data_IF_370596011781
#
_entry.id   IF_370596011781
#
_cell.length_a   1.000
_cell.length_b   1.000
_cell.length_c   1.000
_cell.angle_alpha   90.00
_cell.angle_beta   90.00
_cell.angle_gamma   90.00
#
_symmetry.space_group_name_H-M   'P 1'
#
loop_
_entity.id
_entity.type
_entity.pdbx_description
1 polymer ?
#
# COMPACT_ATOMS: atom_id res chain seq x y z
N UNK A 1 0.10 -21.05 9.90
CA UNK A 1 -0.75 -20.57 11.13
C UNK A 1 -0.66 -21.78 12.26
N UNK A 2 -0.53 -23.45 11.69
CA UNK A 2 -0.85 -24.22 12.55
C UNK A 2 -1.79 -24.83 13.14
N UNK A 3 -3.03 -24.29 12.46
CA UNK A 3 -4.63 -24.48 13.58
C UNK A 3 -4.97 -25.02 12.45
N UNK A 4 -6.43 -26.03 12.84
CA UNK A 4 -6.89 -27.27 12.24
C UNK A 4 -7.87 -26.19 11.48
N UNK A 5 -8.63 -26.74 10.86
CA UNK A 5 -9.93 -26.52 10.08
C UNK A 5 -10.94 -26.18 11.00
N UNK A 6 -11.03 -27.48 12.01
CA UNK A 6 -12.10 -27.17 13.10
C UNK A 6 -12.09 -26.24 13.57
N UNK A 7 -10.93 -25.93 14.51
CA UNK A 7 -10.58 -24.50 14.79
C UNK A 7 -11.14 -23.19 14.70
N UNK A 8 -10.61 -23.16 13.26
CA UNK A 8 -11.33 -21.76 12.32
C UNK A 8 -12.84 -22.12 12.50
N UNK A 9 -13.73 -23.23 11.84
CA UNK A 9 -15.38 -23.30 11.43
C UNK A 9 -15.56 -23.10 13.46
N UNK A 10 -15.17 -23.25 14.00
CA UNK A 10 -15.42 -22.93 16.07
C UNK A 10 -15.22 -21.54 15.65
N UNK A 11 -14.44 -20.59 15.01
CA UNK A 11 -14.91 -18.95 15.27
C UNK A 11 -15.69 -18.52 14.16
N UNK A 12 -15.54 -18.98 13.04
CA UNK A 12 -16.14 -18.33 11.71
C UNK A 12 -17.69 -19.86 11.75
N UNK A 13 -18.53 -18.85 11.58
CA UNK A 13 -19.61 -19.84 10.55
C UNK A 13 -19.70 -20.42 9.22
N UNK A 14 -18.77 -19.55 8.37
CA UNK A 14 -18.95 -19.77 6.97
C UNK A 14 -17.57 -19.11 6.62
N UNK A 15 -17.04 -19.76 5.65
CA UNK A 15 -15.74 -19.19 4.40
C UNK A 15 -16.18 -17.61 4.28
N UNK A 16 -17.18 -17.64 4.03
CA UNK A 16 -17.46 -15.72 3.95
C UNK A 16 -17.12 -14.77 4.40
N UNK A 17 -17.49 -15.42 5.87
CA UNK A 17 -17.41 -14.57 7.23
C UNK A 17 -15.86 -14.19 7.45
N UNK A 18 -15.11 -15.25 7.59
CA UNK A 18 -13.79 -15.61 7.55
C UNK A 18 -13.02 -14.49 6.68
N UNK A 19 -13.79 -14.46 5.39
CA UNK A 19 -12.78 -13.49 4.08
C UNK A 19 -13.29 -12.45 4.52
N UNK A 20 -14.85 -11.97 4.83
CA UNK A 20 -14.89 -10.76 5.36
C UNK A 20 -14.26 -9.96 6.63
N UNK A 21 -14.26 -10.78 7.56
CA UNK A 21 -13.09 -10.24 8.52
C UNK A 21 -11.85 -10.49 8.76
N UNK A 22 -11.09 -11.03 7.11
CA UNK A 22 -9.64 -10.86 7.38
C UNK A 22 -9.77 -9.69 6.09
N UNK A 23 -10.88 -9.35 5.39
CA UNK A 23 -11.32 -7.44 4.92
C UNK A 23 -10.75 -6.67 5.82
N UNK A 24 -11.89 -7.00 7.30
CA UNK A 24 -12.01 -5.73 8.11
C UNK A 24 -10.73 -5.75 8.56
N UNK A 25 -9.80 -6.60 8.73
CA UNK A 25 -8.84 -6.01 9.95
C UNK A 25 -7.39 -5.91 8.57
N UNK A 26 -7.50 -5.90 7.33
CA UNK A 26 -6.52 -5.58 6.30
C UNK A 26 -7.58 -3.90 6.33
N UNK A 27 -8.14 -3.79 6.52
CA UNK A 27 -8.75 -2.24 6.56
C UNK A 27 -8.44 -1.26 7.45
N UNK A 28 -8.27 -2.33 8.94
CA UNK A 28 -7.88 -1.07 10.28
C UNK A 28 -6.27 -1.76 10.07
N UNK A 29 -5.49 -2.80 9.88
CA UNK A 29 -3.90 -2.41 9.33
C UNK A 29 -3.92 -0.77 8.53
N UNK A 30 -4.22 -1.46 7.45
CA UNK A 30 -4.04 0.04 6.08
C UNK A 30 -4.14 1.47 7.14
N UNK A 31 -5.53 1.70 7.84
CA UNK A 31 -5.66 2.88 8.54
C UNK A 31 -4.40 3.14 9.56
N UNK A 32 -4.26 2.32 10.19
CA UNK A 32 -3.08 1.91 11.67
C UNK A 32 -1.99 2.69 10.44
N UNK A 33 -1.01 1.95 9.45
CA UNK A 33 -0.16 1.87 8.47
C UNK A 33 -0.13 3.91 8.51
N UNK A 34 -1.48 4.24 7.82
CA UNK A 34 -1.26 5.37 7.22
C UNK A 34 -1.46 6.40 8.69
N UNK A 35 -1.71 6.31 9.90
CA UNK A 35 -1.34 7.20 10.88
C UNK A 35 0.33 6.79 11.54
N UNK A 36 0.85 5.98 11.40
CA UNK A 36 2.72 5.44 11.69
C UNK A 36 3.28 5.95 11.53
N UNK A 37 3.12 6.69 9.54
CA UNK A 37 4.03 6.99 8.37
C UNK A 37 3.77 8.67 8.60
N UNK A 38 2.38 9.47 9.56
CA UNK A 38 2.32 10.62 9.42
C UNK A 38 3.27 11.11 10.71
N UNK A 39 3.28 10.10 11.84
CA UNK A 39 3.66 10.32 13.14
C UNK A 39 4.95 9.64 13.01
N UNK A 40 5.60 8.98 12.36
CA UNK A 40 6.86 8.86 12.59
C UNK A 40 8.17 9.65 12.79
N UNK A 41 8.98 9.22 13.34
CA UNK A 41 10.44 9.79 13.44
C UNK A 41 11.40 9.91 11.76
N UNK A 42 11.70 11.02 11.41
CA UNK A 42 12.24 11.04 10.52
C UNK A 42 11.07 11.70 9.40
N UNK A 43 11.64 12.04 7.84
CA UNK A 43 11.06 12.70 7.22
C UNK A 43 9.85 11.81 6.13
N UNK A 44 8.64 12.37 5.89
CA UNK A 44 7.49 11.44 5.71
C UNK A 44 7.84 10.65 4.51
N UNK A 45 8.88 11.02 3.70
CA UNK A 45 9.16 10.13 2.94
C UNK A 45 10.14 8.89 3.13
N UNK A 46 11.10 9.07 3.93
CA UNK A 46 11.38 7.95 5.06
C UNK A 46 10.38 6.96 5.46
N UNK A 47 9.83 7.43 6.38
CA UNK A 47 8.50 7.24 7.08
C UNK A 47 7.90 6.07 6.35
N UNK A 48 7.14 6.28 5.07
CA UNK A 48 6.74 5.63 4.13
C UNK A 48 7.27 4.63 3.94
N UNK A 49 8.59 4.29 3.40
CA UNK A 49 9.33 3.50 2.65
C UNK A 49 9.72 2.51 3.85
N UNK A 50 10.10 3.09 5.26
CA UNK A 50 10.14 2.29 6.11
C UNK A 50 8.31 1.22 6.88
N UNK A 51 7.58 2.00 6.85
CA UNK A 51 6.34 1.33 6.78
C UNK A 51 6.17 0.16 6.27
N UNK A 52 6.43 0.75 4.31
CA UNK A 52 6.29 -0.94 3.75
C UNK A 52 7.22 -1.66 3.90
N UNK A 53 8.39 -1.26 4.15
CA UNK A 53 9.44 -2.88 4.69
C UNK A 53 8.73 -3.45 5.58
N UNK A 54 8.55 -3.04 6.94
CA UNK A 54 7.59 -3.39 8.02
C UNK A 54 6.36 -4.48 7.23
N UNK A 55 5.86 -3.81 6.33
CA UNK A 55 4.60 -4.83 6.05
C UNK A 55 4.57 -5.84 4.92
N UNK A 56 5.98 -6.02 4.22
CA UNK A 56 6.84 -6.72 3.60
C UNK A 56 6.60 -8.15 4.20
N UNK A 57 7.57 -7.46 5.79
CA UNK A 57 7.82 -8.38 6.98
C UNK A 57 7.00 -9.10 7.42
N UNK A 58 5.90 -8.51 7.60
CA UNK A 58 5.06 -8.61 8.32
C UNK A 58 3.84 -9.93 7.64
N UNK A 59 3.50 -9.62 6.03
CA UNK A 59 2.68 -10.22 5.00
C UNK A 59 3.36 -10.72 4.36
N UNK A 60 4.53 -11.97 4.43
CA UNK A 60 4.95 -12.85 3.26
C UNK A 60 4.15 -12.72 2.09
N UNK A 61 3.41 -11.90 1.20
CA UNK A 61 3.05 -11.45 0.41
C UNK A 61 4.29 -11.85 -0.88
N UNK A 62 3.50 -12.79 -1.80
CA UNK A 62 5.02 -12.84 -3.26
C UNK A 62 4.26 -12.48 -4.35
N UNK A 63 2.86 -12.36 -4.45
CA UNK A 63 1.62 -12.32 -5.64
C UNK A 63 0.77 -11.61 -5.12
N UNK A 64 -0.18 -11.34 -6.22
CA UNK A 64 -0.94 -10.85 -6.15
C UNK A 64 -2.44 -12.11 -6.23
N UNK A 65 -1.90 -13.08 -6.30
CA UNK A 65 -2.76 -14.28 -6.39
C UNK A 65 -4.04 -13.91 -5.66
N UNK A 66 -3.57 -13.83 -3.81
CA UNK A 66 -5.06 -13.86 -3.05
C UNK A 66 -5.67 -13.07 -3.40
N UNK A 67 -5.97 -11.71 -3.89
CA UNK A 67 -6.70 -11.19 -4.59
C UNK A 67 -7.44 -11.34 -5.76
N UNK A 68 -6.19 -12.26 -6.93
CA UNK A 68 -7.39 -12.55 -7.86
C UNK A 68 -8.65 -13.94 -7.24
N UNK A 69 -8.17 -14.49 -6.72
CA UNK A 69 -8.56 -15.94 -5.76
C UNK A 69 -10.07 -15.12 -5.35
N UNK A 70 -9.89 -13.47 -4.70
CA UNK A 70 -10.89 -12.85 -4.02
C UNK A 70 -11.83 -12.58 -5.19
N UNK A 71 -11.59 -12.26 -6.17
CA UNK A 71 -12.34 -11.30 -6.86
C UNK A 71 -13.29 -12.64 -7.93
N UNK A 72 -12.32 -13.52 -8.25
CA UNK A 72 -13.01 -14.80 -8.92
C UNK A 72 -14.47 -15.88 -7.37
N UNK A 73 -14.32 -15.64 -6.38
CA UNK A 73 -14.70 -16.16 -6.10
C UNK A 73 -15.88 -15.84 -4.74
N UNK A 74 -15.30 -14.58 -4.50
CA UNK A 74 -15.78 -13.76 -3.30
C UNK A 74 -16.38 -12.30 -4.14
N UNK A 75 -16.99 -12.12 -5.03
CA UNK A 75 -16.94 -11.11 -6.18
C UNK A 75 -17.59 -9.21 -5.24
N UNK A 76 -18.35 -10.04 -4.38
CA UNK A 76 -19.38 -8.66 -3.30
C UNK A 76 -18.26 -8.21 -2.53
N UNK A 77 -17.24 -9.25 -1.55
CA UNK A 77 -16.27 -8.56 -0.59
C UNK A 77 -15.06 -7.66 -1.77
N UNK A 78 -15.21 -8.42 -3.26
CA UNK A 78 -13.78 -7.74 -3.71
C UNK A 78 -14.30 -6.42 -4.05
N UNK A 79 -15.70 -6.37 -4.07
CA UNK A 79 -16.18 -5.14 -4.64
C UNK A 79 -16.08 -3.94 -3.45
N UNK A 80 -16.69 -4.36 -2.20
CA UNK A 80 -16.11 -4.10 -1.12
C UNK A 80 -14.99 -3.35 -0.66
N UNK A 81 -13.89 -4.31 -0.96
CA UNK A 81 -12.28 -4.17 -0.75
C UNK A 81 -12.08 -2.84 -1.46
N UNK A 82 -12.20 -3.08 -2.73
CA UNK A 82 -11.78 -2.11 -3.97
C UNK A 82 -12.32 -0.48 -3.65
N UNK A 83 -13.40 -0.40 -2.99
CA UNK A 83 -14.42 0.55 -2.60
C UNK A 83 -13.33 1.33 -1.52
N UNK A 84 -13.30 0.38 -0.48
CA UNK A 84 -12.91 0.60 0.90
C UNK A 84 -10.98 1.18 0.85
N UNK A 85 -10.39 0.12 -0.11
CA UNK A 85 -8.71 0.87 -0.27
C UNK A 85 -8.98 1.95 -1.25
N UNK A 86 -9.89 2.43 -2.20
CA UNK A 86 -9.95 3.52 -2.56
C UNK A 86 -9.92 4.71 -2.13
N UNK A 87 -11.10 4.66 -0.91
CA UNK A 87 -10.99 6.05 0.24
C UNK A 87 -9.57 5.69 1.14
N UNK A 88 -9.41 4.50 1.31
CA UNK A 88 -7.92 4.77 2.14
C UNK A 88 -6.82 5.38 1.49
N UNK A 89 -7.15 5.19 -0.16
CA UNK A 89 -5.64 5.38 -0.97
C UNK A 89 -5.85 7.16 -1.14
N UNK A 90 -7.17 7.78 -1.17
CA UNK A 90 -7.03 9.51 -1.28
C UNK A 90 -7.00 9.83 0.43
N UNK A 91 -7.33 9.45 1.41
CA UNK A 91 -6.81 9.64 2.49
C UNK A 91 -5.37 9.73 2.47
N UNK A 92 -4.46 8.14 2.70
CA UNK A 92 -3.32 7.74 2.25
C UNK A 92 -2.32 9.67 1.44
N UNK A 93 -3.10 10.02 0.62
CA UNK A 93 -2.28 11.21 -0.41
C UNK A 93 -2.68 12.29 0.51
N UNK A 94 -4.01 12.30 0.75
CA UNK A 94 -4.23 13.76 1.77
C UNK A 94 -3.24 13.94 2.45
N UNK A 95 -2.76 13.10 3.78
CA UNK A 95 -2.21 12.93 4.62
C UNK A 95 -0.48 13.32 4.16
N UNK A 96 -0.36 11.90 3.47
CA UNK A 96 1.00 12.41 2.61
C UNK A 96 1.79 13.91 1.76
N UNK A 97 0.66 14.58 1.03
CA UNK A 97 0.76 16.09 0.36
C UNK A 97 0.96 17.04 1.37
N UNK A 98 -0.15 16.46 2.64
CA UNK A 98 -0.06 17.80 3.59
C UNK A 98 1.22 17.73 4.77
N UNK A 99 1.43 16.50 5.18
CA UNK A 99 3.05 16.07 5.53
C UNK A 99 4.46 17.04 5.17
N UNK A 100 4.21 16.25 3.58
CA UNK A 100 5.59 16.91 2.85
C UNK A 100 5.69 18.17 2.29
N UNK A 101 4.39 19.25 2.08
CA UNK A 101 4.52 20.54 2.24
C UNK A 101 4.93 21.35 3.91
N UNK A 102 4.70 20.55 4.57
CA UNK A 102 4.94 20.95 6.49
C UNK A 102 6.55 21.01 6.07
N UNK A 103 7.00 19.54 5.33
CA UNK A 103 8.35 19.36 5.87
C UNK A 103 8.84 20.26 4.66
N UNK A 104 8.32 20.73 3.69
CA UNK A 104 8.86 21.75 2.46
C UNK A 104 9.95 20.85 1.54
N UNK A 105 9.38 19.28 1.57
CA UNK A 105 9.88 18.53 0.53
C UNK A 105 8.89 18.21 -0.84
N UNK A 106 8.14 18.99 -0.69
CA UNK A 106 6.94 18.54 -2.02
C UNK A 106 6.25 19.61 -2.92
N UNK A 107 6.38 19.99 -4.17
CA UNK A 107 6.20 21.27 -5.10
C UNK A 107 5.00 21.43 -4.51
N UNK A 108 4.21 22.70 -4.86
CA UNK A 108 3.14 23.24 -4.49
C UNK A 108 2.12 23.39 -5.09
N UNK A 109 3.16 22.82 -6.78
CA UNK A 109 1.96 23.14 -8.12
C UNK A 109 1.28 21.54 -8.98
N UNK A 110 1.17 20.69 -7.87
CA UNK A 110 0.71 19.43 -7.98
C UNK A 110 -1.00 19.74 -8.21
N UNK A 111 -1.33 18.84 -8.83
CA UNK A 111 -2.91 19.05 -9.12
C UNK A 111 -3.50 17.90 -8.67
N UNK A 112 -3.82 18.13 -7.63
CA UNK A 112 -3.74 16.84 -6.03
C UNK A 112 -5.05 15.71 -6.53
N UNK A 113 -5.91 16.30 -7.09
CA UNK A 113 -7.40 15.36 -7.92
C UNK A 113 -6.96 14.50 -8.79
N UNK A 114 -5.82 14.82 -9.43
CA UNK A 114 -5.63 13.99 -10.68
C UNK A 114 -4.32 13.11 -10.01
N UNK A 115 -3.42 13.82 -9.22
CA UNK A 115 -2.52 12.88 -8.46
C UNK A 115 -3.00 11.68 -7.85
N UNK A 116 -4.12 11.66 -6.75
CA UNK A 116 -5.62 10.60 -6.24
C UNK A 116 -5.55 9.65 -7.30
N UNK A 117 -6.21 10.18 -8.54
CA UNK A 117 -7.20 9.32 -9.49
C UNK A 117 -5.35 8.19 -9.99
N UNK A 118 -4.42 9.13 -10.42
CA UNK A 118 -3.45 8.21 -10.80
C UNK A 118 -2.76 7.48 -10.25
N UNK A 119 -2.30 7.77 -8.49
CA UNK A 119 -1.88 6.92 -7.69
C UNK A 119 -3.25 5.48 -7.42
N UNK A 120 -4.23 5.50 -7.37
CA UNK A 120 -5.49 4.70 -7.12
C UNK A 120 -5.32 3.75 -8.72
N UNK A 121 -5.31 4.19 -9.42
CA UNK A 121 -5.55 3.41 -11.22
C UNK A 121 -3.81 2.67 -11.26
N UNK A 122 -2.90 2.90 -10.22
CA UNK A 122 -1.34 2.30 -10.69
C UNK A 122 -1.38 1.49 -9.45
N UNK A 123 -2.26 1.80 -8.55
CA UNK A 123 -2.42 0.47 -7.34
C UNK A 123 -3.14 -0.64 -7.81
N UNK A 124 -4.39 0.01 -8.31
CA UNK A 124 -5.20 -1.16 -9.29
C UNK A 124 -4.82 -1.64 -10.12
N UNK A 125 -3.42 -1.09 -11.27
CA UNK A 125 -2.78 -1.89 -12.45
C UNK A 125 -2.09 -3.00 -11.80
N UNK A 126 -1.22 -2.94 -10.85
CA UNK A 126 -0.24 -3.83 -10.10
C UNK A 126 -1.06 -5.31 -9.18
N UNK A 127 -2.44 -4.56 -8.40
CA UNK A 127 -3.21 -5.40 -7.91
C UNK A 127 -3.72 -6.62 -8.45
N UNK A 128 -4.55 -6.06 -9.58
CA UNK A 128 -5.75 -6.36 -10.38
C UNK A 128 -5.26 -6.78 -11.88
N UNK A 129 -4.54 -6.72 -12.60
CA UNK A 129 -4.16 -7.31 -13.71
C UNK A 129 -3.26 -8.14 -13.96
N UNK A 130 -2.66 -9.22 -14.97
CA UNK A 130 -1.82 -9.65 -15.17
C UNK A 130 -0.82 -8.77 -16.06
N UNK A 131 -0.55 -7.16 -15.68
CA UNK A 131 0.52 -6.43 -16.55
C UNK A 131 1.90 -6.43 -16.14
N UNK A 132 1.98 -6.67 -14.95
CA UNK A 132 3.31 -7.09 -14.02
C UNK A 132 3.30 -8.60 -14.14
N UNK A 133 4.27 -9.27 -15.13
CA UNK A 133 4.59 -10.72 -14.90
C UNK A 133 5.51 -10.69 -13.49
N UNK A 134 5.03 -11.56 -12.83
CA UNK A 134 5.88 -11.65 -11.28
C UNK A 134 7.18 -12.41 -11.58
N UNK A 135 7.81 -13.08 -12.37
CA UNK A 135 8.80 -13.28 -12.71
C UNK A 135 9.78 -11.93 -13.53
N UNK A 136 9.47 -11.14 -14.54
CA UNK A 136 9.89 -9.86 -14.95
C UNK A 136 10.03 -8.92 -14.26
N UNK A 137 8.99 -8.56 -13.06
CA UNK A 137 8.55 -8.17 -12.26
C UNK A 137 8.24 -8.53 -10.86
N UNK A 138 9.50 -8.76 -9.96
CA UNK A 138 8.88 -9.26 -8.72
C UNK A 138 8.28 -8.52 -7.68
N UNK A 139 7.25 -9.57 -7.08
CA UNK A 139 5.80 -8.29 -6.31
C UNK A 139 7.05 -6.95 -5.73
N UNK A 140 7.60 -7.81 -4.62
CA UNK A 140 8.20 -6.07 -3.88
C UNK A 140 8.83 -5.38 -4.50
N UNK A 141 9.65 -5.36 -5.21
CA UNK A 141 10.56 -4.98 -6.59
C UNK A 141 9.60 -3.71 -7.44
N UNK A 142 8.09 -4.64 -7.63
CA UNK A 142 7.17 -3.57 -8.41
C UNK A 142 6.93 -2.57 -7.26
N UNK A 143 6.65 -2.97 -5.85
CA UNK A 143 5.93 -1.66 -5.11
C UNK A 143 7.08 -0.66 -4.99
N UNK A 144 8.44 -1.57 -4.41
CA UNK A 144 9.25 0.08 -4.52
C UNK A 144 9.79 0.78 -5.26
N UNK A 145 9.54 0.06 -6.66
CA UNK A 145 9.75 1.36 -7.94
C UNK A 145 8.45 2.00 -8.22
N UNK A 146 7.39 1.53 -8.52
CA UNK A 146 6.06 2.44 -8.39
C UNK A 146 6.24 3.47 -6.86
N UNK A 147 6.71 3.39 -5.87
CA UNK A 147 6.89 4.06 -4.92
C UNK A 147 7.82 5.02 -5.42
N UNK A 148 8.97 4.42 -5.87
CA UNK A 148 9.92 5.08 -5.93
C UNK A 148 9.56 6.98 -7.37
N UNK A 149 8.56 5.96 -8.19
CA UNK A 149 8.20 6.97 -9.40
C UNK A 149 7.41 8.14 -8.92
N UNK A 150 5.83 7.86 -7.57
CA UNK A 150 5.48 8.29 -7.24
C UNK A 150 6.03 9.79 -6.67
N UNK A 151 6.91 9.33 -5.71
CA UNK A 151 7.98 10.30 -5.30
C UNK A 151 8.36 11.28 -6.00
N UNK A 152 9.11 10.41 -7.24
CA UNK A 152 9.70 11.24 -8.40
C UNK A 152 8.83 12.33 -8.83
N UNK A 153 7.41 12.18 -8.71
CA UNK A 153 6.10 13.40 -9.06
C UNK A 153 5.85 14.41 -8.13
N UNK A 154 6.02 14.13 -7.07
CA UNK A 154 6.09 15.26 -6.51
C UNK A 154 6.68 15.85 -5.69
N UNK A 155 8.49 15.52 -5.63
CA UNK A 155 9.19 16.04 -4.93
C UNK A 155 9.85 17.29 -5.69
N UNK A 156 10.06 18.49 -4.87
CA UNK A 156 11.00 19.41 -4.82
C UNK A 156 12.52 18.61 -4.85
N UNK A 157 13.82 19.93 -5.09
CA UNK A 157 14.89 19.83 -4.63
C UNK A 157 15.29 19.12 -3.69
N UNK A 158 14.48 19.73 -2.48
CA UNK A 158 15.60 19.04 -0.83
C UNK A 158 14.59 17.58 -1.08
N UNK A 159 13.28 17.48 -1.48
CA UNK A 159 12.63 16.23 -1.32
C UNK A 159 13.45 15.30 -2.42
N UNK A 160 13.83 15.66 -2.77
CA UNK A 160 14.56 14.61 -4.50
C UNK A 160 15.96 14.28 -3.26
N UNK A 161 16.33 14.86 -2.96
CA UNK A 161 17.90 14.71 -2.15
C UNK A 161 17.13 13.71 -0.91
N UNK A 162 16.50 13.94 0.01
CA UNK A 162 16.00 13.32 0.84
C UNK A 162 15.24 11.39 -0.01
N UNK A 163 14.66 11.66 -1.14
CA UNK A 163 14.04 10.44 -1.98
C UNK A 163 15.48 9.34 -1.77
N UNK A 164 16.66 10.21 -2.40
CA UNK A 164 17.64 9.35 -3.08
C UNK A 164 18.69 8.97 -1.41
N UNK A 165 18.88 9.85 -0.53
CA UNK A 165 19.30 9.07 0.53
C UNK A 165 18.17 7.71 1.09
N UNK A 166 17.05 8.14 1.10
CA UNK A 166 16.18 7.09 1.42
C UNK A 166 16.02 5.82 0.74
N UNK A 167 16.34 6.05 -0.83
CA UNK A 167 16.22 4.71 -1.37
C UNK A 167 17.47 4.08 -1.31
N UNK A 168 18.67 4.46 -0.94
CA UNK A 168 20.10 4.02 -1.24
C UNK A 168 20.18 3.29 0.33
N UNK A 169 19.37 4.03 1.55
CA UNK A 169 19.32 2.98 2.98
C UNK A 169 18.82 1.41 2.91
N UNK A 170 17.40 2.00 2.13
CA UNK A 170 16.96 0.38 1.82
C UNK A 170 17.50 -0.28 0.83
N UNK A 171 18.06 -0.35 0.13
CA UNK A 171 18.85 -0.77 -1.23
C UNK A 171 20.44 -1.73 0.09
N UNK A 172 20.74 -1.07 0.96
CA UNK A 172 21.97 -1.34 2.01
C UNK A 172 21.14 -2.49 3.07
N UNK A 173 20.07 -2.21 3.20
CA UNK A 173 19.22 -3.44 4.32
C UNK A 173 18.80 -4.73 3.61
#
# INVERSE_FOLDING_TARGET
LGISKKTLYEQFSSKNELVEAALDYALEMSCYQIDKFVSGKGSVIENVFRNQKEVENLFNLSSSKPIWELKKYFPKTYERMDIEFTKSDALFIDKLLEKGWEEGLFREDINVSFYKVFYTNVQRMRTFSDTFDEKEFPFWDTVYTIMEYFFRIIVNEKGLQELEKTLKKIKEQ
#
